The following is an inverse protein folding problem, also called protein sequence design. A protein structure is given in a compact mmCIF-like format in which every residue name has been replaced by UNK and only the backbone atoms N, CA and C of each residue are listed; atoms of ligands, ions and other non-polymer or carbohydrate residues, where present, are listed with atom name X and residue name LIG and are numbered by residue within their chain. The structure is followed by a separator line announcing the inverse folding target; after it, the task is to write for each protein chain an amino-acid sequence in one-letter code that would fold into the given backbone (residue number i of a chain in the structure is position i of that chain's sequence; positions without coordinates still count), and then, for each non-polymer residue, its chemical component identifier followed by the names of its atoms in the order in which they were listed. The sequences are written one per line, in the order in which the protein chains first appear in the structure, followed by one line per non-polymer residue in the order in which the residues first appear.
data_IF_779692232038
#
_entry.id   IF_779692232038
#
_cell.length_a   1.000
_cell.length_b   1.000
_cell.length_c   1.000
_cell.angle_alpha   90.00
_cell.angle_beta   90.00
_cell.angle_gamma   90.00
#
_symmetry.space_group_name_H-M   'P 1'
#
loop_
_entity.id
_entity.type
_entity.pdbx_description
1 polymer ?
#
# COMPACT_ATOMS: atom_id res chain seq x y z
N UNK A 1 -24.95 19.35 -3.30
CA UNK A 1 -23.69 19.58 -4.58
C UNK A 1 -22.74 19.73 -4.26
N UNK A 2 -21.64 18.88 -4.78
CA UNK A 2 -20.19 18.87 -4.89
C UNK A 2 -19.74 19.59 -5.98
N UNK A 3 -18.85 20.52 -4.66
CA UNK A 3 -18.03 21.88 -5.97
C UNK A 3 -17.17 21.21 -6.50
N UNK A 4 -17.38 21.34 -8.48
CA UNK A 4 -16.38 20.16 -9.29
C UNK A 4 -14.52 20.85 -8.74
N UNK A 5 -14.42 22.09 -8.48
CA UNK A 5 -13.29 22.56 -8.27
C UNK A 5 -12.60 21.81 -6.93
N UNK A 6 -13.23 21.96 -6.27
CA UNK A 6 -12.90 21.42 -4.98
C UNK A 6 -12.51 19.36 -5.23
N UNK A 7 -13.05 18.56 -5.64
CA UNK A 7 -13.73 17.35 -5.87
C UNK A 7 -11.96 17.40 -7.35
N UNK A 8 -11.98 18.42 -8.07
CA UNK A 8 -10.59 18.26 -8.66
C UNK A 8 -9.51 18.35 -7.81
N UNK A 9 -9.38 19.01 -7.12
CA UNK A 9 -8.15 19.62 -6.69
C UNK A 9 -7.96 18.28 -5.14
N UNK A 10 -9.04 17.48 -5.07
CA UNK A 10 -8.53 16.50 -4.04
C UNK A 10 -8.46 15.18 -5.08
N UNK A 11 -8.91 14.79 -6.25
CA UNK A 11 -8.38 13.90 -7.31
C UNK A 11 -6.87 14.43 -7.39
N UNK A 12 -6.49 15.07 -7.70
CA UNK A 12 -5.75 15.46 -8.69
C UNK A 12 -4.07 15.68 -7.56
N UNK A 13 -4.41 15.99 -6.40
CA UNK A 13 -3.89 15.98 -5.34
C UNK A 13 -3.48 14.85 -4.14
N UNK A 14 -4.63 14.46 -3.95
CA UNK A 14 -4.53 13.27 -3.04
C UNK A 14 -5.46 11.68 -3.08
N UNK A 15 -5.56 11.63 -4.49
CA UNK A 15 -6.56 10.55 -5.21
C UNK A 15 -4.78 9.73 -5.71
N UNK A 16 -4.48 8.51 -4.63
CA UNK A 16 -3.57 7.76 -4.78
C UNK A 16 -3.34 7.04 -6.11
N UNK A 17 -4.57 6.21 -6.32
CA UNK A 17 -4.54 5.76 -7.79
C UNK A 17 -4.75 6.45 -8.68
N UNK A 18 -5.47 7.96 -8.96
CA UNK A 18 -5.43 8.65 -9.33
C UNK A 18 -3.89 9.20 -10.59
N UNK A 19 -3.27 9.90 -8.82
CA UNK A 19 -1.76 9.77 -9.16
C UNK A 19 -0.77 8.88 -9.88
N UNK A 20 -0.75 7.55 -9.15
CA UNK A 20 0.00 6.92 -9.60
C UNK A 20 -0.36 6.37 -11.31
N UNK A 21 -1.74 6.31 -11.56
CA UNK A 21 -2.32 6.03 -13.07
C UNK A 21 -1.42 6.91 -13.96
N UNK A 22 -1.78 8.29 -13.48
CA UNK A 22 -0.87 9.42 -14.13
C UNK A 22 0.39 9.78 -14.36
N UNK A 23 0.79 9.49 -13.52
CA UNK A 23 2.26 9.52 -13.71
C UNK A 23 3.33 8.17 -13.47
N UNK A 24 2.68 7.18 -13.73
CA UNK A 24 3.17 5.57 -13.60
C UNK A 24 4.55 5.34 -14.31
N UNK A 25 4.94 6.23 -15.52
CA UNK A 25 6.20 5.97 -16.40
C UNK A 25 7.36 6.82 -15.70
N UNK A 26 6.78 7.47 -14.50
CA UNK A 26 7.85 8.20 -13.74
C UNK A 26 8.13 7.19 -12.38
N UNK A 27 7.25 7.35 -11.55
CA UNK A 27 7.53 6.46 -10.50
C UNK A 27 6.73 5.14 -10.53
N UNK A 28 6.86 4.40 -11.65
CA UNK A 28 6.43 2.74 -11.90
C UNK A 28 7.49 2.40 -11.46
N UNK A 29 8.84 3.03 -12.21
CA UNK A 29 10.47 2.23 -12.34
C UNK A 29 11.08 2.63 -10.61
N UNK A 30 10.68 3.36 -9.80
CA UNK A 30 11.04 4.03 -8.54
C UNK A 30 10.31 3.14 -7.33
N UNK A 31 8.92 2.69 -7.33
CA UNK A 31 7.79 1.86 -7.14
C UNK A 31 7.65 0.29 -7.02
N UNK A 32 8.74 -0.03 -7.71
CA UNK A 32 8.92 -1.61 -8.05
C UNK A 32 9.03 -2.65 -7.11
N UNK A 33 8.14 -3.34 -6.72
CA UNK A 33 8.65 -4.48 -5.35
C UNK A 33 8.63 -3.47 -3.84
N UNK A 34 7.93 -2.22 -4.16
CA UNK A 34 7.93 -1.29 -2.69
C UNK A 34 6.15 -0.98 -2.11
N UNK A 35 5.67 -1.73 -3.16
CA UNK A 35 4.01 -1.02 -3.04
C UNK A 35 3.88 -2.36 -2.06
N UNK A 36 2.67 -2.14 -1.25
CA UNK A 36 2.68 -3.90 -0.03
C UNK A 36 1.30 -2.81 0.48
N UNK A 37 0.28 -3.53 0.31
CA UNK A 37 -1.22 -3.56 0.63
C UNK A 37 -2.01 -4.70 1.25
N UNK A 38 -2.77 -4.23 2.75
CA UNK A 38 -3.15 -5.04 3.60
C UNK A 38 -4.28 -4.75 3.63
N UNK A 39 -5.69 -5.75 3.58
CA UNK A 39 -6.80 -4.83 3.85
C UNK A 39 -7.83 -6.18 4.02
N UNK A 40 -8.65 -5.89 5.00
CA UNK A 40 -9.87 -6.50 5.14
C UNK A 40 -10.82 -6.88 4.29
N UNK A 41 -11.56 -8.00 3.77
CA UNK A 41 -12.89 -7.90 2.63
C UNK A 41 -13.78 -7.58 3.17
N UNK A 42 -14.12 -6.90 4.52
CA UNK A 42 -15.09 -6.49 5.18
C UNK A 42 -14.33 -5.67 5.89
N UNK A 43 -14.19 -4.67 5.29
CA UNK A 43 -14.05 -3.18 6.33
C UNK A 43 -14.72 -2.76 6.39
N UNK A 44 -15.02 -2.38 7.65
CA UNK A 44 -16.09 -1.61 8.32
C UNK A 44 -16.97 0.36 7.74
N UNK A 45 -15.17 0.30 7.04
CA UNK A 45 -15.12 2.20 6.39
C UNK A 45 -15.18 1.61 4.74
N UNK A 46 -15.05 0.57 4.49
CA UNK A 46 -15.17 0.40 2.80
C UNK A 46 -14.03 0.68 2.47
N UNK A 47 -12.73 0.61 2.82
CA UNK A 47 -11.53 1.11 2.02
C UNK A 47 -11.28 0.36 0.89
N UNK A 48 -11.48 -1.18 1.63
CA UNK A 48 -10.90 -2.53 0.73
C UNK A 48 -11.95 -2.12 -0.96
N UNK A 49 -12.66 -1.31 -1.16
CA UNK A 49 -13.13 -1.15 -2.13
C UNK A 49 -12.21 0.27 -2.95
N UNK A 50 -11.37 0.86 -2.44
CA UNK A 50 -10.34 1.75 -2.74
C UNK A 50 -9.48 0.88 -3.36
N UNK A 51 -8.38 -0.33 -2.78
CA UNK A 51 -7.62 -1.13 -3.00
C UNK A 51 -8.34 -2.31 -3.81
N UNK A 52 -9.19 -2.60 -3.84
CA UNK A 52 -9.59 -3.19 -5.47
C UNK A 52 -9.40 -2.73 -6.70
N UNK A 53 -9.80 -1.05 -6.92
CA UNK A 53 -9.43 -0.39 -7.78
C UNK A 53 -8.03 -0.11 -7.85
N UNK A 54 -6.86 0.10 -6.91
CA UNK A 54 -5.73 0.13 -6.66
C UNK A 54 -5.01 -0.99 -7.46
N UNK A 55 -5.24 -2.51 -7.02
CA UNK A 55 -5.10 -3.46 -7.32
C UNK A 55 -4.89 -3.60 -8.83
N UNK A 56 -6.65 -3.42 -9.46
CA UNK A 56 -6.53 -3.52 -10.94
C UNK A 56 -5.90 -2.69 -11.54
N UNK A 57 -5.19 -1.43 -10.87
CA UNK A 57 -4.84 -0.49 -11.81
C UNK A 57 -2.83 -0.92 -11.34
N UNK A 58 -2.83 -1.81 -10.57
CA UNK A 58 -1.48 -2.32 -10.50
C UNK A 58 -0.71 -3.45 -11.41
N UNK A 59 -2.06 -4.53 -11.49
CA UNK A 59 -2.02 -5.55 -12.16
C UNK A 59 -1.91 -5.20 -13.34
N UNK A 60 -2.03 -4.26 -14.25
CA UNK A 60 -1.93 -3.93 -15.99
C UNK A 60 -0.67 -2.92 -15.58
N UNK A 61 -0.18 -2.35 -14.79
CA UNK A 61 0.92 -1.55 -15.01
C UNK A 61 2.23 -1.48 -16.00
N UNK A 62 2.29 -1.05 -16.70
CA UNK A 62 3.73 -1.16 -17.11
C UNK A 62 4.69 0.04 -17.03
N UNK A 63 5.90 -0.04 -16.13
CA UNK A 63 6.56 -1.27 -16.42
C UNK A 63 5.51 -1.93 -14.96
N UNK A 64 5.65 -3.53 -14.78
CA UNK A 64 5.05 -3.59 -13.81
C UNK A 64 5.27 -3.48 -12.59
N UNK A 65 4.40 -3.27 -11.78
CA UNK A 65 4.34 -3.16 -10.01
C UNK A 65 5.21 -3.38 -9.45
N UNK A 66 5.32 -4.79 -9.44
CA UNK A 66 5.94 -6.26 -8.86
C UNK A 66 4.80 -5.85 -7.05
N UNK A 67 4.11 -5.22 -7.23
CA UNK A 67 2.99 -5.29 -5.55
C UNK A 67 2.65 -6.82 -4.63
N UNK A 68 2.44 -6.38 -4.06
CA UNK A 68 2.18 -7.58 -2.94
C UNK A 68 0.95 -6.92 -2.20
N UNK A 69 -0.44 -7.86 -2.92
CA UNK A 69 -2.00 -7.33 -1.93
C UNK A 69 -2.44 -7.86 -1.23
N UNK A 70 -2.67 -8.16 -0.08
CA UNK A 70 -2.86 -9.23 1.20
C UNK A 70 -4.36 -8.91 1.48
N UNK A 71 -5.16 -10.21 1.44
CA UNK A 71 -7.01 -9.56 1.84
C UNK A 71 -6.95 -10.60 2.83
N UNK A 72 -7.48 -10.12 4.01
CA UNK A 72 -8.01 -11.02 5.39
C UNK A 72 -8.97 -11.20 5.25
N UNK A 73 -9.86 -12.89 4.58
CA UNK A 73 -11.22 -13.01 4.42
C UNK A 73 -12.05 -12.62 5.48
N UNK A 74 -12.96 -12.16 5.08
CA UNK A 74 -13.86 -11.79 6.36
C UNK A 74 -13.45 -10.85 7.52
N UNK A 75 -12.37 -9.96 7.24
CA UNK A 75 -11.83 -8.96 8.29
C UNK A 75 -11.79 -7.81 7.89
N UNK A 76 -12.12 -7.19 8.73
CA UNK A 76 -12.48 -5.64 9.43
C UNK A 76 -11.53 -4.75 8.91
N UNK A 77 -11.23 -3.01 8.91
CA UNK A 77 -10.95 -2.03 9.12
C UNK A 77 -9.28 -2.25 9.37
N UNK A 78 -9.27 -3.11 10.77
CA UNK A 78 -7.70 -2.97 11.55
C UNK A 78 -7.23 -4.50 10.62
N UNK A 79 -7.13 -5.58 9.87
CA UNK A 79 -6.42 -6.28 9.65
C UNK A 79 -5.04 -6.06 9.25
N UNK A 80 -3.74 -6.60 9.92
CA UNK A 80 -2.38 -6.50 9.69
C UNK A 80 -2.21 -7.28 8.86
N UNK A 81 -2.51 -7.80 7.90
CA UNK A 81 -2.23 -9.02 7.65
C UNK A 81 -1.76 -10.90 8.24
N UNK A 82 -2.16 -10.62 9.31
CA UNK A 82 -1.72 -11.62 10.26
C UNK A 82 -2.97 -12.81 10.22
N UNK A 83 -2.78 -13.84 9.14
CA UNK A 83 -3.79 -14.42 8.87
C UNK A 83 -3.64 -16.04 10.24
N UNK A 84 -3.19 -16.01 10.71
CA UNK A 84 -2.76 -17.20 12.02
C UNK A 84 -3.44 -16.75 13.11
N UNK A 85 -3.30 -14.83 13.44
CA UNK A 85 -4.06 -14.37 14.70
C UNK A 85 -4.79 -13.10 13.90
N UNK A 86 -5.84 -13.24 13.30
CA UNK A 86 -6.72 -12.52 12.57
C UNK A 86 -7.08 -11.03 13.06
N UNK A 87 -7.46 -11.65 14.38
CA UNK A 87 -8.43 -10.72 15.31
C UNK A 87 -7.52 -9.79 16.15
N UNK A 88 -6.16 -10.44 16.27
CA UNK A 88 -4.89 -9.80 16.91
C UNK A 88 -4.50 -8.41 16.09
N UNK A 89 -5.18 -7.20 16.38
CA UNK A 89 -5.22 -5.61 15.93
C UNK A 89 -3.93 -5.39 16.66
N UNK A 90 -3.14 -6.06 17.79
CA UNK A 90 -2.29 -5.12 18.69
C UNK A 90 -1.45 -5.13 18.27
N UNK A 91 -0.44 -3.95 18.79
CA UNK A 91 0.54 -3.33 18.26
C UNK A 91 1.95 -4.41 18.38
N UNK A 92 1.67 -5.28 19.62
CA UNK A 92 2.70 -6.43 19.50
C UNK A 92 2.71 -7.26 18.12
N UNK A 93 1.61 -7.86 17.52
CA UNK A 93 1.61 -8.08 16.17
C UNK A 93 2.43 -6.96 14.79
N UNK A 94 2.48 -5.53 15.07
CA UNK A 94 2.39 -4.57 14.33
C UNK A 94 3.93 -4.64 14.72
N UNK A 95 4.77 -4.49 15.65
CA UNK A 95 5.83 -4.44 16.14
C UNK A 95 6.54 -5.84 15.77
N UNK A 96 6.17 -7.03 15.77
CA UNK A 96 6.95 -8.15 15.85
C UNK A 96 6.97 -8.54 14.40
N UNK A 97 6.22 -8.61 13.99
CA UNK A 97 5.69 -9.08 12.59
C UNK A 97 6.07 -7.86 11.15
N UNK A 98 4.85 -7.20 11.18
CA UNK A 98 4.94 -6.47 10.38
C UNK A 98 6.24 -5.04 10.26
N UNK A 99 6.58 -4.65 11.04
CA UNK A 99 7.90 -3.81 10.77
C UNK A 99 8.79 -4.15 10.54
N UNK A 100 9.32 -5.65 11.05
CA UNK A 100 10.37 -6.41 10.24
C UNK A 100 10.01 -6.39 9.00
N UNK A 101 9.24 -7.47 8.69
CA UNK A 101 8.72 -7.34 7.34
C UNK A 101 9.23 -5.92 5.96
N UNK A 102 8.44 -5.00 6.82
CA UNK A 102 8.59 -3.93 5.85
C UNK A 102 10.61 -3.34 5.83
N UNK A 103 11.02 -3.21 7.05
CA UNK A 103 12.44 -3.26 7.36
C UNK A 103 13.38 -4.16 5.87
N UNK A 104 13.12 -5.32 5.83
CA UNK A 104 13.30 -6.06 4.92
C UNK A 104 13.48 -5.75 3.75
N UNK A 105 12.41 -5.38 2.96
CA UNK A 105 11.56 -5.35 2.12
C UNK A 105 11.88 -3.52 1.65
N UNK A 106 12.37 -2.44 2.16
CA UNK A 106 12.94 -1.29 1.71
C UNK A 106 14.61 -2.04 2.05
N UNK A 107 14.96 -2.66 2.58
CA UNK A 107 16.85 -3.00 2.33
C UNK A 107 16.69 -3.45 1.37
N UNK A 108 16.29 -4.84 0.65
CA UNK A 108 15.98 -5.43 -0.50
C UNK A 108 16.04 -4.43 -1.69
N UNK A 109 15.00 -3.56 -1.52
CA UNK A 109 14.71 -2.78 -2.76
C UNK A 109 15.14 -1.35 -2.78
N UNK A 110 16.20 -0.98 -1.51
CA UNK A 110 16.90 0.28 -1.66
C UNK A 110 17.88 0.24 -2.74
N UNK A 111 17.80 1.41 -3.42
CA UNK A 111 18.79 1.86 -4.34
C UNK A 111 20.09 1.53 -4.20
N UNK A 112 21.12 1.65 -5.44
CA UNK A 112 22.58 1.53 -5.25
C UNK A 112 22.96 2.35 -4.31
N UNK A 113 23.22 2.06 -3.55
CA UNK A 113 24.70 3.28 -2.75
C UNK A 113 23.38 3.94 -1.97
N UNK A 114 22.60 3.74 -1.63
CA UNK A 114 21.47 4.48 -0.46
C UNK A 114 22.03 3.70 0.74
N UNK A 115 22.29 5.45 1.33
CA UNK A 115 22.59 4.77 3.00
C UNK A 115 21.48 4.30 3.32
N UNK A 116 22.08 2.79 4.42
CA UNK A 116 20.68 1.85 4.70
C UNK A 116 21.09 1.94 5.98
N UNK A 117 22.12 3.04 6.51
CA UNK A 117 22.79 2.92 7.99
C UNK A 117 21.99 3.56 8.87
N UNK A 118 22.04 4.78 8.78
CA UNK A 118 22.04 5.99 9.36
C UNK A 118 20.59 5.81 9.91
N UNK A 119 19.54 5.30 9.68
CA UNK A 119 18.14 5.51 9.57
C UNK A 119 17.76 4.58 11.30
N UNK A 120 19.11 3.95 11.87
CA UNK A 120 19.21 2.85 12.54
C UNK A 120 19.60 3.78 14.01
N UNK A 121 19.58 4.88 13.91
CA UNK A 121 19.84 6.00 15.13
C UNK A 121 19.04 6.99 15.31
#
# INVERSE_FOLDING_TARGET
MIDPDVARYWRDTYDLRYILQRDWGKLGPKLRGKIHITSGTMDNGYLNNAVYQMEEFLMRATPSAEAEIVYGERREHCFTGDTEHPNNAGSRTVHQRYMPAMARWMMRTAPRGADTRTWMY
#
